data_IF_814170022428
#
_entry.id   IF_814170022428
#
_cell.length_a   1.000
_cell.length_b   1.000
_cell.length_c   1.000
_cell.angle_alpha   90.00
_cell.angle_beta   90.00
_cell.angle_gamma   90.00
#
_symmetry.space_group_name_H-M   'P 1'
#
loop_
_entity.id
_entity.type
_entity.pdbx_description
1 polymer ?
#
# COMPACT_ATOMS: atom_id res chain seq x y z
N UNK A 1 15.51 26.41 27.91
CA UNK A 1 14.87 25.99 26.72
C UNK A 1 15.09 25.09 25.99
N UNK A 2 14.41 23.43 25.62
CA UNK A 2 13.88 23.06 24.30
C UNK A 2 13.50 21.45 24.72
N UNK A 3 12.13 22.04 24.61
CA UNK A 3 11.24 20.96 24.39
C UNK A 3 11.19 19.91 23.93
N UNK A 4 11.47 18.41 24.54
CA UNK A 4 11.29 17.63 23.26
C UNK A 4 9.91 17.22 22.95
N UNK A 5 9.51 17.28 22.40
CA UNK A 5 8.05 16.95 21.02
C UNK A 5 7.64 15.36 21.30
N UNK A 6 7.26 14.35 22.02
CA UNK A 6 6.68 13.88 22.26
C UNK A 6 5.72 13.42 21.49
N UNK A 7 5.97 12.89 20.10
CA UNK A 7 5.40 12.14 19.31
C UNK A 7 4.31 11.14 19.91
N UNK A 8 3.25 11.16 19.93
CA UNK A 8 2.32 10.29 20.35
C UNK A 8 1.92 9.73 19.30
N UNK A 9 2.53 8.29 19.23
CA UNK A 9 1.93 7.29 18.31
C UNK A 9 0.29 7.02 19.07
N UNK A 10 -0.21 7.40 18.43
CA UNK A 10 -2.16 7.04 18.65
C UNK A 10 -2.64 5.70 18.55
N UNK A 11 -2.45 4.87 19.51
CA UNK A 11 -3.09 3.35 19.96
C UNK A 11 -4.42 3.47 19.93
N UNK A 12 -5.06 3.33 19.30
CA UNK A 12 -6.23 2.92 19.18
C UNK A 12 -6.98 1.85 20.60
N UNK A 13 -7.94 2.45 21.47
CA UNK A 13 -8.43 2.17 22.50
C UNK A 13 -8.52 0.38 22.58
N UNK A 14 -8.70 -0.24 23.11
CA UNK A 14 -8.74 -1.89 22.84
C UNK A 14 -10.41 -1.92 23.23
N UNK A 15 -10.92 -2.33 21.91
CA UNK A 15 -12.17 -2.99 21.80
C UNK A 15 -12.38 -4.16 22.46
N UNK A 16 -14.09 -5.13 22.65
CA UNK A 16 -14.05 -6.56 23.12
C UNK A 16 -13.95 -7.12 22.13
N UNK A 17 -13.37 -8.50 22.01
CA UNK A 17 -12.38 -9.42 21.27
C UNK A 17 -13.41 -9.13 20.03
N UNK A 18 -14.55 -9.65 19.99
CA UNK A 18 -15.26 -9.79 18.65
C UNK A 18 -16.08 -8.79 18.08
N UNK A 19 -16.41 -7.63 18.94
CA UNK A 19 -16.84 -6.21 18.38
C UNK A 19 -15.72 -5.73 17.26
N UNK A 20 -14.54 -5.76 17.81
CA UNK A 20 -12.99 -5.43 17.31
C UNK A 20 -13.09 -5.97 15.90
N UNK A 21 -13.03 -7.43 16.05
CA UNK A 21 -12.74 -7.96 14.88
C UNK A 21 -13.91 -7.80 13.54
N UNK A 22 -15.13 -7.43 13.59
CA UNK A 22 -15.60 -7.12 12.92
C UNK A 22 -15.72 -6.26 12.68
N UNK A 23 -15.00 -5.25 12.99
CA UNK A 23 -14.52 -3.50 12.66
C UNK A 23 -13.42 -3.76 11.89
N UNK A 24 -12.33 -4.41 11.98
CA UNK A 24 -11.63 -4.28 11.66
C UNK A 24 -11.69 -5.47 10.16
N UNK A 25 -12.45 -6.01 10.21
CA UNK A 25 -13.09 -7.12 8.58
C UNK A 25 -13.69 -6.00 7.49
N UNK A 26 -14.22 -5.40 7.93
CA UNK A 26 -15.16 -4.15 7.74
C UNK A 26 -14.22 -2.72 6.92
N UNK A 27 -13.03 -2.71 7.59
CA UNK A 27 -12.51 -1.98 7.29
C UNK A 27 -11.41 -2.44 5.97
N UNK A 28 -11.23 -3.45 6.16
CA UNK A 28 -10.53 -4.88 4.89
C UNK A 28 -10.70 -4.45 4.28
N UNK A 29 -12.19 -5.14 3.89
CA UNK A 29 -13.14 -5.12 2.35
C UNK A 29 -12.96 -3.39 2.29
N UNK A 30 -13.42 -2.76 3.08
CA UNK A 30 -13.38 -1.22 2.61
C UNK A 30 -12.07 -0.73 1.75
N UNK A 31 -11.10 -1.11 2.76
CA UNK A 31 -9.70 -0.95 2.10
C UNK A 31 -9.42 -1.90 0.59
N UNK A 32 -9.71 -2.91 0.18
CA UNK A 32 -9.82 -3.57 -0.95
C UNK A 32 -10.72 -3.06 -2.02
N UNK A 33 -11.67 -2.43 -1.69
CA UNK A 33 -12.83 -1.64 -2.42
C UNK A 33 -11.97 -0.71 -2.73
N UNK A 34 -11.22 0.28 -2.09
CA UNK A 34 -10.42 1.31 -2.74
C UNK A 34 -9.09 1.18 -3.53
N UNK A 35 -8.53 0.34 -3.32
CA UNK A 35 -7.55 -0.03 -3.64
C UNK A 35 -7.83 -0.71 -5.34
N UNK A 36 -9.26 -1.13 -5.57
CA UNK A 36 -9.90 -1.53 -6.61
C UNK A 36 -9.87 0.07 -7.47
N UNK A 37 -10.34 0.98 -6.71
CA UNK A 37 -10.30 2.09 -7.84
C UNK A 37 -9.28 3.09 -8.01
N UNK A 38 -8.20 2.35 -7.52
CA UNK A 38 -6.85 2.62 -8.33
C UNK A 38 -6.45 2.12 -9.06
N UNK A 39 -6.68 0.68 -8.98
CA UNK A 39 -6.62 -0.18 -9.98
C UNK A 39 -7.30 0.43 -11.22
N UNK A 40 -8.53 0.86 -10.75
CA UNK A 40 -9.37 1.43 -12.16
C UNK A 40 -8.54 2.49 -13.15
N UNK A 41 -8.02 3.05 -12.12
CA UNK A 41 -7.05 3.82 -12.63
C UNK A 41 -5.84 3.90 -13.45
N UNK A 42 -5.15 3.13 -13.08
CA UNK A 42 -4.54 2.46 -13.34
C UNK A 42 -4.48 1.61 -15.16
N UNK A 43 -5.19 1.04 -14.48
CA UNK A 43 -6.30 0.11 -16.24
C UNK A 43 -6.52 1.10 -17.16
N UNK A 44 -6.87 2.18 -16.84
CA UNK A 44 -7.26 2.97 -17.51
C UNK A 44 -6.13 3.89 -18.59
N UNK A 45 -5.21 4.36 -17.38
CA UNK A 45 -3.26 4.76 -18.19
C UNK A 45 -2.56 3.61 -19.03
N UNK A 46 -2.82 2.54 -18.58
CA UNK A 46 -1.98 1.52 -19.11
C UNK A 46 -1.72 1.79 -20.61
N UNK A 47 -2.28 1.84 -21.10
CA UNK A 47 -2.06 1.84 -22.62
C UNK A 47 -1.74 3.28 -23.26
N UNK A 48 -2.33 4.31 -22.25
CA UNK A 48 -2.25 5.60 -23.04
C UNK A 48 -0.83 6.28 -22.98
N UNK A 49 0.05 6.27 -24.05
CA UNK A 49 1.46 7.07 -23.97
C UNK A 49 1.73 8.39 -23.34
N UNK A 50 0.32 8.95 -23.61
CA UNK A 50 0.23 10.64 -22.80
C UNK A 50 0.19 10.49 -21.79
N UNK A 51 -0.41 9.63 -20.71
CA UNK A 51 -0.69 9.60 -19.35
C UNK A 51 0.72 9.44 -18.93
N UNK A 52 1.11 10.62 -17.72
CA UNK A 52 1.59 10.84 -16.81
C UNK A 52 2.10 9.41 -16.02
N UNK A 53 3.52 9.11 -16.52
CA UNK A 53 3.89 7.85 -15.77
C UNK A 53 3.77 7.79 -14.01
N UNK A 54 3.93 9.27 -13.58
CA UNK A 54 4.13 9.54 -11.85
C UNK A 54 2.69 9.56 -11.20
N UNK A 55 1.58 9.58 -12.40
CA UNK A 55 -0.05 9.90 -11.69
C UNK A 55 -0.35 7.99 -11.61
N UNK A 56 0.42 7.52 -12.67
CA UNK A 56 0.02 5.94 -12.50
C UNK A 56 0.84 4.91 -11.56
N UNK A 57 2.25 5.72 -11.19
CA UNK A 57 3.08 5.03 -10.15
C UNK A 57 1.98 5.83 -8.81
N UNK A 58 1.87 6.71 -8.66
CA UNK A 58 0.86 7.04 -7.30
C UNK A 58 -0.47 6.26 -7.10
N UNK A 59 -0.90 5.68 -8.02
CA UNK A 59 -1.95 4.88 -7.96
C UNK A 59 -2.02 3.38 -8.16
N UNK A 60 -0.38 3.10 -8.42
CA UNK A 60 0.15 2.08 -8.36
C UNK A 60 0.63 1.66 -6.43
N UNK A 61 1.40 2.60 -6.07
CA UNK A 61 1.82 2.79 -4.39
C UNK A 61 0.42 2.57 -4.04
N UNK A 62 -0.92 3.48 -4.36
CA UNK A 62 -2.21 3.14 -3.29
C UNK A 62 -2.61 2.52 -3.41
N UNK A 63 -2.52 1.52 -4.16
CA UNK A 63 -3.23 -0.05 -4.73
C UNK A 63 -2.62 -0.73 -3.71
N UNK A 64 -1.00 -0.94 -3.75
CA UNK A 64 -0.09 -1.58 -2.86
C UNK A 64 -0.54 -1.55 -1.45
N UNK A 65 -0.41 -0.12 -1.08
CA UNK A 65 -0.82 0.17 0.15
C UNK A 65 -2.22 -0.06 0.86
N UNK A 66 -2.91 0.07 0.73
CA UNK A 66 -4.32 -0.79 1.02
C UNK A 66 -4.45 -1.91 0.48
N UNK A 67 -3.69 -2.71 -0.29
CA UNK A 67 -4.21 -4.25 -0.13
C UNK A 67 -3.36 -4.57 0.98
N UNK A 68 -2.37 -4.08 1.42
CA UNK A 68 -1.52 -4.73 2.52
C UNK A 68 -2.37 -4.13 3.74
N UNK A 69 -2.40 -2.94 4.09
CA UNK A 69 -3.49 -2.56 4.55
C UNK A 69 -4.60 -2.97 4.89
N UNK A 70 -5.20 -3.97 3.92
CA UNK A 70 -6.55 -4.62 4.14
C UNK A 70 -6.16 -5.99 4.67
N UNK A 71 -4.91 -6.22 4.70
CA UNK A 71 -4.58 -7.72 5.51
C UNK A 71 -4.16 -7.78 6.56
N UNK A 72 -3.52 -6.63 7.04
CA UNK A 72 -3.15 -6.41 8.61
C UNK A 72 -4.50 -6.28 9.44
N UNK A 73 -5.41 -5.29 7.93
CA UNK A 73 -6.59 -5.15 9.24
C UNK A 73 -7.70 -6.41 9.10
N UNK A 74 -7.22 -7.25 8.35
CA UNK A 74 -8.43 -8.90 8.45
C UNK A 74 -7.40 -9.33 9.62
N UNK A 75 -6.28 -9.46 10.06
CA UNK A 75 -5.54 -9.86 10.91
C UNK A 75 -5.74 -9.75 12.19
N UNK A 76 -6.61 -8.33 12.22
CA UNK A 76 -6.95 -7.49 13.63
C UNK A 76 -5.21 -6.82 13.81
N UNK A 77 -4.42 -6.15 13.26
CA UNK A 77 -2.59 -5.73 13.26
C UNK A 77 -3.49 -4.22 13.11
N UNK A 78 -2.94 -3.18 14.41
CA UNK A 78 -3.02 -1.99 14.09
C UNK A 78 -1.41 -1.70 13.34
N UNK A 79 -1.59 -1.25 12.22
CA UNK A 79 -0.76 -0.60 11.07
C UNK A 79 -0.31 1.03 11.04
N UNK A 80 0.52 1.63 11.04
CA UNK A 80 0.84 3.11 11.48
C UNK A 80 0.16 3.77 10.01
N UNK A 81 -0.09 4.83 10.60
CA UNK A 81 -0.21 5.92 9.18
C UNK A 81 1.55 6.20 8.64
N UNK A 82 1.45 5.46 7.51
CA UNK A 82 2.58 5.66 6.63
C UNK A 82 2.06 5.13 5.49
N UNK A 83 2.93 5.79 3.63
CA UNK A 83 3.09 4.83 3.10
C UNK A 83 3.88 4.62 2.39
N UNK A 84 4.48 4.07 3.20
CA UNK A 84 5.66 3.17 2.97
C UNK A 84 5.72 1.95 3.23
N UNK A 85 5.72 1.36 1.80
CA UNK A 85 4.83 -0.17 1.33
C UNK A 85 6.26 -1.51 2.28
N UNK A 86 7.63 -0.80 2.27
CA UNK A 86 8.79 -1.80 2.68
C UNK A 86 8.38 -1.56 4.75
N UNK A 87 7.66 -0.85 5.49
CA UNK A 87 7.20 -0.67 6.33
C UNK A 87 6.25 -1.59 6.82
N UNK A 88 5.04 -1.74 6.25
CA UNK A 88 4.03 -2.50 6.08
C UNK A 88 4.17 -4.13 5.47
N UNK A 89 5.41 -4.17 4.71
CA UNK A 89 5.40 -5.44 4.60
C UNK A 89 6.39 -6.67 5.63
N UNK A 90 7.22 -5.21 6.67
CA UNK A 90 7.89 -6.00 7.51
C UNK A 90 7.16 -6.17 8.62
N UNK A 91 5.67 -5.42 8.48
CA UNK A 91 5.07 -5.88 9.63
C UNK A 91 3.85 -7.15 9.67
N UNK A 92 3.74 -7.45 8.04
CA UNK A 92 3.01 -8.28 7.23
C UNK A 92 3.92 -9.86 8.12
N UNK A 93 5.21 -9.13 7.59
CA UNK A 93 6.16 -10.17 8.28
C UNK A 93 6.78 -11.05 9.84
N UNK A 94 6.74 -9.96 10.81
CA UNK A 94 6.41 -9.60 11.70
C UNK A 94 5.28 -10.19 12.44
N UNK A 95 4.57 -10.14 12.02
CA UNK A 95 3.45 -11.11 12.40
C UNK A 95 3.29 -12.51 11.77
N UNK A 96 4.22 -12.77 11.02
CA UNK A 96 3.84 -14.11 10.97
C UNK A 96 3.03 -14.63 9.25
N UNK A 97 2.29 -13.41 9.15
CA UNK A 97 1.40 -14.03 8.09
C UNK A 97 2.22 -14.02 6.25
N UNK A 98 3.67 -13.76 6.22
CA UNK A 98 4.30 -14.21 5.24
C UNK A 98 3.84 -13.44 4.11
N UNK A 99 4.49 -12.37 3.78
CA UNK A 99 4.74 -11.90 2.24
C UNK A 99 5.85 -12.63 1.69
N UNK A 100 5.36 -12.73 0.41
CA UNK A 100 6.17 -13.73 -0.85
C UNK A 100 7.42 -12.93 -1.12
N UNK A 101 8.64 -13.45 -0.92
CA UNK A 101 9.93 -13.17 -1.16
C UNK A 101 9.63 -12.49 -2.88
N UNK A 102 9.08 -13.22 -4.22
CA UNK A 102 8.69 -12.42 -5.22
C UNK A 102 7.79 -11.83 -5.62
N UNK A 103 7.56 -11.09 -4.75
CA UNK A 103 6.64 -9.65 -4.87
C UNK A 103 6.98 -8.71 -3.78
N UNK A 104 8.42 -8.80 -3.37
CA UNK A 104 8.81 -8.28 -3.03
C UNK A 104 9.54 -6.95 -3.38
N UNK A 105 9.96 -6.99 -4.78
CA UNK A 105 10.15 -6.22 -5.59
C UNK A 105 8.62 -4.71 -5.40
N UNK A 106 7.34 -5.08 -5.27
CA UNK A 106 6.53 -4.13 -5.00
C UNK A 106 7.17 -2.40 -3.95
N UNK A 107 7.95 -2.53 -2.89
CA UNK A 107 8.70 -1.85 -2.68
C UNK A 107 9.11 -0.47 -3.53
N UNK A 108 9.80 -1.13 -4.74
CA UNK A 108 9.99 -0.21 -5.38
C UNK A 108 8.79 1.12 -5.71
N UNK A 109 7.52 0.77 -5.14
CA UNK A 109 6.67 2.09 -5.97
C UNK A 109 6.87 3.07 -4.35
N UNK A 110 7.86 2.73 -3.17
CA UNK A 110 7.82 3.29 -2.35
C UNK A 110 7.63 4.68 -2.61
N UNK A 111 8.79 6.03 -3.46
CA UNK A 111 9.07 6.57 -3.94
C UNK A 111 7.76 7.54 -4.69
N UNK A 112 6.92 6.79 -4.82
CA UNK A 112 5.66 7.65 -5.65
C UNK A 112 4.73 8.33 -4.52
N UNK A 113 5.18 7.57 -3.38
CA UNK A 113 3.89 8.00 -1.81
C UNK A 113 4.61 8.89 -1.49
N UNK A 114 5.26 9.79 -2.06
CA UNK A 114 5.70 11.52 -1.72
C UNK A 114 4.92 12.53 -2.39
N UNK A 115 4.39 13.44 -2.55
CA UNK A 115 4.46 14.97 -2.97
C UNK A 115 5.27 15.19 -3.52
N UNK A 116 5.26 15.35 -5.10
CA UNK A 116 6.03 16.28 -6.00
C UNK A 116 7.97 16.36 -5.43
N UNK A 117 8.35 15.40 -5.52
CA UNK A 117 10.00 15.73 -5.62
C UNK A 117 10.39 16.07 -7.14
N UNK A 118 10.16 17.47 -7.04
CA UNK A 118 10.04 18.04 -8.66
C UNK A 118 11.03 19.16 -8.83
N UNK A 119 11.66 19.58 -7.53
CA UNK A 119 12.53 20.52 -7.30
C UNK A 119 13.92 20.19 -7.97
N UNK A 120 14.46 18.74 -7.12
CA UNK A 120 15.74 18.67 -7.56
C UNK A 120 16.58 17.07 -8.07
N UNK A 121 16.07 16.55 -9.30
CA UNK A 121 16.33 15.73 -10.43
C UNK A 121 17.10 16.22 -11.76
N UNK A 122 18.48 16.08 -11.80
CA UNK A 122 18.63 16.47 -13.47
C UNK A 122 17.75 15.52 -14.90
N UNK A 123 17.40 16.42 -15.52
CA UNK A 123 16.10 15.56 -16.47
C UNK A 123 16.97 14.11 -17.31
N UNK A 124 17.75 13.36 -16.50
CA UNK A 124 18.65 12.31 -17.51
C UNK A 124 17.98 10.85 -16.27
N UNK A 125 17.19 10.53 -15.80
CA UNK A 125 17.31 9.25 -15.43
C UNK A 125 16.09 8.99 -15.50
N UNK A 126 14.76 9.42 -17.14
CA UNK A 126 13.42 8.52 -16.96
C UNK A 126 13.70 7.62 -17.42
N UNK A 127 14.22 6.10 -17.00
CA UNK A 127 13.61 4.83 -17.58
C UNK A 127 12.27 4.70 -16.95
N UNK A 128 11.34 4.56 -17.94
CA UNK A 128 9.68 4.75 -18.17
C UNK A 128 9.28 3.57 -17.10
N UNK A 129 8.26 3.96 -16.35
CA UNK A 129 7.88 3.08 -15.35
C UNK A 129 7.94 1.78 -16.80
N UNK A 130 7.78 0.96 -16.44
CA UNK A 130 7.15 -0.88 -16.70
C UNK A 130 5.60 -0.82 -16.20
N UNK A 131 4.66 -0.14 -16.65
CA UNK A 131 3.48 -0.05 -16.63
C UNK A 131 2.87 -1.58 -16.45
N UNK A 132 2.85 -1.91 -17.60
CA UNK A 132 2.54 -3.54 -17.50
C UNK A 132 3.27 -4.53 -16.34
N UNK A 133 4.77 -4.53 -16.09
CA UNK A 133 4.93 -5.47 -14.92
C UNK A 133 4.56 -4.71 -13.45
N UNK A 134 4.31 -3.61 -13.22
CA UNK A 134 3.83 -2.98 -12.43
C UNK A 134 2.40 -3.58 -12.09
N UNK A 135 1.61 -3.80 -12.98
CA UNK A 135 0.00 -3.93 -12.99
C UNK A 135 0.45 -5.49 -12.54
N UNK A 136 1.22 -6.40 -13.22
CA UNK A 136 0.82 -7.92 -13.16
C UNK A 136 1.03 -7.99 -11.60
N UNK A 137 2.39 -7.08 -11.25
CA UNK A 137 2.92 -7.44 -9.98
C UNK A 137 1.73 -7.02 -8.80
N UNK A 138 1.01 -5.94 -9.17
CA UNK A 138 -0.76 -5.50 -8.55
C UNK A 138 -1.00 -6.88 -8.54
N UNK A 139 -1.41 -7.18 -9.67
CA UNK A 139 -2.46 -8.28 -9.66
C UNK A 139 -1.91 -9.52 -8.80
N UNK A 140 -0.84 -10.03 -9.18
CA UNK A 140 -0.16 -10.90 -7.71
C UNK A 140 -0.78 -11.04 -6.28
N UNK A 141 -0.09 -9.34 -5.69
CA UNK A 141 -0.60 -8.72 -4.50
C UNK A 141 -1.27 -9.16 -4.39
N UNK A 142 -2.78 -8.27 -5.14
CA UNK A 142 -3.94 -8.28 -4.38
C UNK A 142 -4.39 -10.44 -4.39
N UNK A 143 -4.27 -10.62 -5.31
CA UNK A 143 -4.64 -12.44 -4.87
C UNK A 143 -3.82 -12.95 -3.61
N UNK A 144 -2.95 -12.73 -3.38
CA UNK A 144 -2.24 -13.36 -2.45
C UNK A 144 -2.86 -12.62 -1.03
N UNK A 145 -3.44 -11.25 -0.97
CA UNK A 145 -4.47 -10.43 0.14
C UNK A 145 -5.64 -11.54 0.35
N UNK A 146 -6.41 -11.50 -0.75
CA UNK A 146 -7.76 -11.99 -1.10
C UNK A 146 -7.42 -13.91 -0.61
N UNK A 147 -6.71 -14.61 -0.98
CA UNK A 147 -6.22 -15.52 0.08
C UNK A 147 -6.15 -15.71 1.00
N UNK A 148 -6.03 -14.73 1.60
CA UNK A 148 -6.26 -13.99 3.09
C UNK A 148 -6.91 -13.69 3.88
N UNK A 149 -7.92 -12.83 3.09
CA UNK A 149 -9.27 -11.90 3.51
C UNK A 149 -10.57 -12.54 3.33
N UNK A 150 -10.38 -14.42 2.95
CA UNK A 150 -11.94 -14.97 2.47
C UNK A 150 -12.37 -14.72 3.54
N UNK A 151 -14.16 -14.44 2.73
CA UNK A 151 -15.18 -14.73 3.49
C UNK A 151 -15.48 -15.72 4.29
#
# INVERSE_FOLDING_TARGET
MNGQIRRARFFMKPLKRGECFMKWREEALRLLKKAAQDEFVIDKLIDDPTAPDEVLGFHAQQAAEKILKAVLANAGIAYPITHRLAELIDLINDSGLDFPDDLDDIRFLTPFAVEFRYDILPEEQESPIDRKTVRELLIRVRKWAEERIKP
#
